data_IF_601046029421
#
_entry.id   IF_601046029421
#
_cell.length_a   1.000
_cell.length_b   1.000
_cell.length_c   1.000
_cell.angle_alpha   90.00
_cell.angle_beta   90.00
_cell.angle_gamma   90.00
#
_symmetry.space_group_name_H-M   'P 1'
#
loop_
_entity.id
_entity.type
_entity.pdbx_description
1 polymer ?
#
# COMPACT_ATOMS: atom_id res chain seq x y z
N UNK A 1 7.38 -26.81 34.21
CA UNK A 1 7.07 -25.18 34.98
C UNK A 1 6.09 -24.24 35.07
N UNK A 2 5.16 -24.07 35.80
CA UNK A 2 3.97 -23.42 35.41
C UNK A 2 4.65 -22.48 35.83
N UNK A 3 3.61 -21.16 35.14
CA UNK A 3 3.51 -19.43 35.04
C UNK A 3 2.12 -19.21 35.25
N UNK A 4 1.70 -18.57 36.73
CA UNK A 4 0.55 -18.21 37.06
C UNK A 4 0.31 -16.59 36.33
N UNK A 5 -0.69 -16.15 35.87
CA UNK A 5 -0.89 -14.83 35.55
C UNK A 5 -1.63 -14.20 37.06
N UNK A 6 -0.52 -13.44 37.94
CA UNK A 6 -1.71 -13.00 38.93
C UNK A 6 -0.34 -12.01 39.10
N UNK A 7 -0.55 -10.44 40.12
CA UNK A 7 0.07 -9.49 40.33
C UNK A 7 0.80 -8.73 39.16
N UNK A 8 -0.06 -8.29 38.64
CA UNK A 8 0.57 -6.43 37.64
C UNK A 8 -0.90 -5.25 38.28
N UNK A 9 -1.08 -5.39 39.18
CA UNK A 9 -1.89 -4.37 39.51
C UNK A 9 -1.89 -3.65 41.05
N UNK A 10 -0.59 -3.01 41.32
CA UNK A 10 -0.20 -2.15 42.37
C UNK A 10 1.65 -1.76 42.34
N UNK A 11 1.83 -0.86 41.35
CA UNK A 11 3.02 -0.20 41.19
C UNK A 11 3.43 0.66 40.73
N UNK A 12 2.15 2.12 40.71
CA UNK A 12 2.85 3.27 40.55
C UNK A 12 2.69 4.30 41.64
N UNK A 13 3.53 4.12 42.68
CA UNK A 13 4.04 5.25 43.65
C UNK A 13 5.52 5.40 44.50
N UNK A 14 6.26 6.17 44.45
CA UNK A 14 7.35 6.68 45.09
C UNK A 14 9.10 5.17 44.27
N UNK A 15 9.68 6.74 43.77
CA UNK A 15 10.01 7.98 44.21
C UNK A 15 11.27 7.93 43.38
N UNK A 16 11.66 9.44 42.87
CA UNK A 16 12.89 10.66 42.78
C UNK A 16 14.22 9.63 41.86
N UNK A 17 14.65 10.45 40.78
CA UNK A 17 15.60 11.89 40.86
C UNK A 17 16.88 11.47 40.98
N UNK A 18 17.60 10.97 39.62
CA UNK A 18 19.13 11.91 39.40
C UNK A 18 19.51 11.51 37.84
N UNK A 19 20.45 12.15 36.96
CA UNK A 19 21.16 12.08 36.14
C UNK A 19 20.55 12.44 34.58
N UNK A 20 19.81 13.61 34.81
CA UNK A 20 19.17 14.14 33.23
C UNK A 20 19.77 15.54 32.65
N UNK A 21 21.24 16.35 33.55
CA UNK A 21 21.04 17.91 33.79
C UNK A 21 22.57 17.94 32.32
N UNK A 22 22.76 16.86 31.62
CA UNK A 22 24.11 16.76 30.68
C UNK A 22 23.84 17.01 29.13
N UNK A 23 22.35 16.17 28.66
CA UNK A 23 22.01 15.78 27.55
C UNK A 23 21.44 17.08 26.65
N UNK A 24 20.84 18.36 27.89
CA UNK A 24 19.62 19.19 27.17
C UNK A 24 20.20 20.06 26.32
N UNK A 25 21.63 20.04 26.46
CA UNK A 25 22.02 21.50 26.00
C UNK A 25 22.56 21.40 24.20
N UNK A 26 22.38 20.06 23.66
CA UNK A 26 23.22 19.87 22.54
C UNK A 26 22.18 19.61 21.25
N UNK A 27 20.78 18.92 22.04
CA UNK A 27 19.53 18.82 20.59
C UNK A 27 18.87 19.95 20.69
N UNK A 28 18.58 21.36 21.47
CA UNK A 28 17.36 22.39 21.61
C UNK A 28 18.20 23.21 20.34
N UNK A 29 19.14 22.85 19.71
CA UNK A 29 20.13 23.96 18.72
C UNK A 29 19.89 23.39 17.18
N UNK A 30 19.36 21.94 16.84
CA UNK A 30 19.16 21.49 15.33
C UNK A 30 18.18 21.34 15.50
N UNK A 31 16.98 21.64 16.28
CA UNK A 31 15.41 20.90 16.08
C UNK A 31 14.76 22.27 15.85
N UNK A 32 15.68 23.77 15.74
CA UNK A 32 14.55 24.86 15.53
C UNK A 32 14.46 25.32 13.59
N UNK A 33 14.63 24.03 12.76
CA UNK A 33 14.51 25.00 11.40
C UNK A 33 13.49 23.58 11.22
N UNK A 34 12.27 23.87 10.83
CA UNK A 34 10.54 23.24 10.59
C UNK A 34 10.47 21.88 10.48
N UNK A 35 9.62 21.31 10.80
CA UNK A 35 8.57 20.68 10.83
C UNK A 35 7.09 20.94 11.95
N UNK A 36 5.99 21.80 11.54
CA UNK A 36 4.93 22.35 12.13
C UNK A 36 4.21 20.75 12.25
N UNK A 37 4.69 20.26 13.25
CA UNK A 37 4.38 18.62 13.75
C UNK A 37 2.42 19.36 13.54
N UNK A 38 1.93 17.89 13.18
CA UNK A 38 0.58 18.24 12.54
C UNK A 38 -0.32 18.25 14.03
N UNK A 39 -1.42 19.12 14.09
CA UNK A 39 -1.93 19.12 14.90
C UNK A 39 -2.70 18.06 15.74
N UNK A 40 -2.39 17.97 17.10
CA UNK A 40 -3.41 16.21 17.31
C UNK A 40 -4.40 15.74 16.95
N UNK A 41 -5.48 17.11 16.27
CA UNK A 41 -7.38 16.82 15.93
C UNK A 41 -6.73 16.22 14.78
N UNK A 42 -5.61 16.62 14.11
CA UNK A 42 -5.46 15.97 12.79
C UNK A 42 -5.14 14.56 12.48
N UNK A 43 -3.93 14.42 13.40
CA UNK A 43 -3.70 12.82 13.40
C UNK A 43 -4.48 12.24 14.01
N UNK A 44 -5.66 12.58 14.32
CA UNK A 44 -6.12 11.16 15.13
C UNK A 44 -7.53 10.93 13.89
N UNK A 45 -7.56 12.39 13.44
CA UNK A 45 -8.30 12.37 12.11
C UNK A 45 -8.29 11.38 10.52
N UNK A 46 -6.58 11.62 10.47
CA UNK A 46 -6.14 11.23 9.31
C UNK A 46 -5.79 9.09 9.91
N UNK A 47 -5.21 9.29 11.09
CA UNK A 47 -5.46 7.55 11.68
C UNK A 47 -6.43 7.25 11.48
N UNK A 48 -7.32 7.30 12.07
CA UNK A 48 -9.16 6.74 11.84
C UNK A 48 -9.53 6.67 10.36
N UNK A 49 -8.99 7.73 9.54
CA UNK A 49 -9.54 7.26 8.25
C UNK A 49 -9.21 6.47 7.39
N UNK A 50 -10.28 5.50 7.16
CA UNK A 50 -10.39 4.03 6.36
C UNK A 50 -9.66 3.20 7.76
N UNK A 51 -9.60 3.02 9.26
CA UNK A 51 -9.18 1.88 9.41
C UNK A 51 -9.90 1.57 9.77
N UNK A 52 -9.76 0.08 10.30
CA UNK A 52 -10.62 -0.73 10.58
C UNK A 52 -10.43 -1.77 11.95
N UNK A 53 -11.49 -2.01 12.81
CA UNK A 53 -11.42 -2.42 13.96
C UNK A 53 -11.82 -3.46 14.36
N UNK A 54 -10.76 -4.51 14.77
CA UNK A 54 -10.96 -5.61 14.85
C UNK A 54 -10.95 -6.20 15.99
N UNK A 55 -12.24 -6.92 16.50
CA UNK A 55 -12.22 -6.78 18.10
C UNK A 55 -13.48 -8.20 18.40
N UNK A 56 -13.79 -7.76 19.66
CA UNK A 56 -15.01 -8.80 20.33
C UNK A 56 -15.49 -8.00 21.69
N UNK A 57 -16.93 -7.87 21.96
CA UNK A 57 -17.36 -7.46 22.67
C UNK A 57 -18.02 -8.16 23.44
N UNK A 58 -18.27 -8.19 24.92
CA UNK A 58 -19.42 -8.76 26.37
C UNK A 58 -20.26 -8.19 25.96
N UNK A 59 -21.30 -8.98 26.87
CA UNK A 59 -22.64 -8.57 27.22
C UNK A 59 -22.82 -8.76 28.73
N UNK A 60 -23.21 -7.61 29.08
CA UNK A 60 -23.38 -7.87 30.74
C UNK A 60 -24.22 -9.18 31.39
N UNK A 61 -23.79 -9.48 32.11
CA UNK A 61 -24.55 -10.85 32.71
C UNK A 61 -24.60 -11.88 31.94
N UNK A 62 -23.99 -11.79 30.45
CA UNK A 62 -23.72 -13.15 30.24
C UNK A 62 -22.30 -13.65 30.10
N UNK A 63 -22.40 -15.52 30.11
CA UNK A 63 -20.79 -16.33 30.61
C UNK A 63 -20.80 -15.93 29.06
N UNK A 64 -19.49 -15.60 28.55
CA UNK A 64 -18.66 -15.83 28.06
C UNK A 64 -18.22 -17.34 27.75
N UNK A 65 -18.58 -18.35 26.56
CA UNK A 65 -18.22 -19.18 26.03
C UNK A 65 -17.29 -19.20 25.08
N UNK A 66 -17.89 -18.45 24.40
CA UNK A 66 -16.96 -17.93 23.15
C UNK A 66 -17.48 -16.34 22.93
N UNK A 67 -16.10 -15.49 22.53
CA UNK A 67 -16.28 -14.11 22.44
C UNK A 67 -16.56 -14.21 20.77
N UNK A 68 -17.85 -13.18 19.98
CA UNK A 68 -18.17 -13.65 18.58
C UNK A 68 -17.02 -12.34 18.27
N UNK A 69 -16.39 -12.46 17.07
CA UNK A 69 -15.55 -11.31 15.92
C UNK A 69 -16.44 -10.46 16.39
N UNK A 70 -15.67 -9.21 15.99
CA UNK A 70 -16.91 -7.97 15.64
C UNK A 70 -15.61 -7.33 14.33
N UNK A 71 -16.39 -6.57 13.67
CA UNK A 71 -15.32 -6.30 12.41
C UNK A 71 -16.13 -4.57 12.14
N UNK A 72 -15.53 -3.27 12.60
CA UNK A 72 -16.08 -2.25 12.22
C UNK A 72 -15.00 -1.62 10.92
N UNK A 73 -15.38 -0.47 9.73
CA UNK A 73 -14.95 0.08 9.37
C UNK A 73 -15.08 2.03 9.30
N UNK A 74 -14.50 2.81 9.94
CA UNK A 74 -14.54 3.97 9.78
C UNK A 74 -13.75 4.42 8.02
N UNK A 75 -14.35 4.91 7.42
CA UNK A 75 -14.06 4.73 5.36
C UNK A 75 -13.79 6.93 5.76
N UNK A 76 -14.71 7.18 6.74
CA UNK A 76 -13.56 8.67 6.47
C UNK A 76 -13.52 9.09 8.06
N UNK A 77 -12.70 10.14 8.40
CA UNK A 77 -12.93 10.61 9.75
C UNK A 77 -12.48 12.26 9.68
N UNK A 78 -13.22 13.42 9.85
CA UNK A 78 -13.02 14.73 9.54
C UNK A 78 -13.21 15.21 11.13
N UNK A 79 -12.55 16.32 11.17
CA UNK A 79 -12.27 17.07 12.30
C UNK A 79 -13.19 18.26 12.19
N UNK A 80 -14.68 18.63 13.09
CA UNK A 80 -15.58 19.52 12.69
C UNK A 80 -15.16 20.72 13.57
N UNK A 81 -15.49 22.02 13.03
CA UNK A 81 -15.26 23.45 13.37
C UNK A 81 -15.21 23.44 14.87
N UNK A 82 -16.53 22.86 14.99
CA UNK A 82 -16.72 23.25 16.88
C UNK A 82 -16.53 21.85 17.49
N UNK A 83 -15.56 22.50 18.70
CA UNK A 83 -15.11 21.77 20.04
C UNK A 83 -14.04 20.92 19.42
N UNK A 84 -14.71 19.53 20.46
CA UNK A 84 -13.87 18.43 20.40
C UNK A 84 -14.98 17.45 19.41
N UNK A 85 -15.53 17.80 18.43
CA UNK A 85 -16.45 17.56 17.80
C UNK A 85 -15.62 16.70 15.86
N UNK A 86 -16.04 15.20 15.67
CA UNK A 86 -15.53 14.80 14.38
C UNK A 86 -16.85 14.33 13.77
N UNK A 87 -16.23 13.56 12.59
CA UNK A 87 -17.28 13.27 11.68
C UNK A 87 -16.79 11.90 11.32
N UNK A 88 -17.18 11.08 11.49
CA UNK A 88 -17.36 9.43 11.02
C UNK A 88 -18.12 9.02 10.10
N UNK A 89 -17.06 8.70 9.41
CA UNK A 89 -18.43 7.83 8.19
C UNK A 89 -18.32 6.54 8.64
N UNK A 90 -19.19 6.09 8.93
CA UNK A 90 -18.80 4.29 9.54
C UNK A 90 -19.79 3.45 8.03
N UNK A 91 -19.22 2.41 8.09
CA UNK A 91 -19.71 1.15 7.26
C UNK A 91 -20.05 0.64 7.97
N UNK A 92 -21.50 0.42 7.74
CA UNK A 92 -22.03 -0.54 8.88
C UNK A 92 -22.79 -1.76 7.81
N UNK A 93 -22.61 -3.14 8.51
CA UNK A 93 -22.99 -4.16 7.34
C UNK A 93 -24.03 -5.04 8.99
N UNK A 94 -25.30 -5.08 8.42
CA UNK A 94 -26.23 -5.77 9.59
C UNK A 94 -27.09 -6.54 9.16
N UNK A 95 -27.19 -7.75 9.16
CA UNK A 95 -28.09 -8.17 8.47
C UNK A 95 -27.84 -8.11 6.72
N UNK A 96 -28.86 -7.65 5.87
CA UNK A 96 -28.93 -7.49 4.33
C UNK A 96 -28.22 -5.96 4.41
N UNK A 97 -28.24 -5.49 5.27
CA UNK A 97 -28.15 -3.49 5.28
C UNK A 97 -26.55 -3.40 4.99
N UNK A 98 -26.01 -3.20 4.22
CA UNK A 98 -24.81 -2.28 4.17
C UNK A 98 -24.86 -0.92 3.74
N UNK A 99 -24.65 -0.61 4.42
CA UNK A 99 -24.56 1.20 3.82
C UNK A 99 -23.48 2.09 5.08
N UNK A 100 -23.26 3.35 4.60
CA UNK A 100 -22.49 4.13 5.08
C UNK A 100 -23.05 4.84 5.86
N UNK A 101 -23.06 5.27 7.07
CA UNK A 101 -23.43 6.29 7.75
C UNK A 101 -22.55 7.57 8.55
N UNK A 102 -22.37 8.63 7.96
CA UNK A 102 -21.84 9.63 9.08
C UNK A 102 -22.46 9.74 10.54
N UNK A 103 -21.46 9.78 11.20
CA UNK A 103 -22.05 10.22 12.95
C UNK A 103 -21.13 11.26 13.10
N UNK A 104 -21.49 12.26 13.75
CA UNK A 104 -21.17 13.20 14.39
C UNK A 104 -20.76 12.80 16.30
N UNK A 105 -19.90 13.09 16.60
CA UNK A 105 -19.50 12.57 17.23
C UNK A 105 -18.21 13.14 18.49
N UNK A 106 -17.96 12.71 19.52
CA UNK A 106 -16.77 13.54 20.23
C UNK A 106 -15.34 12.74 20.54
N UNK A 107 -15.01 13.25 20.31
CA UNK A 107 -13.05 12.62 20.51
C UNK A 107 -12.59 13.95 21.33
N UNK A 108 -12.62 13.05 22.90
CA UNK A 108 -11.97 14.16 24.26
C UNK A 108 -10.50 13.71 24.29
N UNK A 109 -9.81 13.73 24.64
CA UNK A 109 -8.44 13.45 25.54
C UNK A 109 -8.09 13.12 27.06
N UNK A 110 -7.89 11.97 27.35
CA UNK A 110 -7.06 11.73 28.39
C UNK A 110 -5.59 12.08 28.16
N UNK A 111 -5.01 13.20 28.31
CA UNK A 111 -3.65 13.24 28.28
C UNK A 111 -3.40 13.48 26.43
N UNK A 112 -2.31 13.03 26.39
CA UNK A 112 -2.38 12.38 24.68
C UNK A 112 -3.18 11.48 24.21
N UNK A 113 -4.30 10.79 25.09
CA UNK A 113 -4.71 9.55 24.79
C UNK A 113 -6.05 10.06 23.93
N UNK A 114 -6.23 9.80 22.76
CA UNK A 114 -8.03 9.86 22.18
C UNK A 114 -9.11 8.87 22.72
N UNK A 115 -9.65 9.44 23.08
CA UNK A 115 -11.29 9.14 23.91
C UNK A 115 -12.66 9.35 22.39
N UNK A 116 -13.22 8.09 22.30
CA UNK A 116 -14.19 8.13 21.22
C UNK A 116 -15.87 8.20 22.83
N UNK A 117 -16.26 9.97 23.03
CA UNK A 117 -16.89 9.91 23.65
C UNK A 117 -18.78 10.07 22.84
N UNK A 118 -19.32 8.64 23.62
CA UNK A 118 -20.93 9.11 22.67
C UNK A 118 -21.27 9.19 23.81
N UNK A 119 -22.58 10.41 24.71
CA UNK A 119 -23.33 10.39 26.00
C UNK A 119 -24.82 9.41 25.51
N UNK A 120 -25.16 10.02 24.37
CA UNK A 120 -26.44 9.59 23.90
C UNK A 120 -26.41 10.21 22.37
N UNK A 121 -26.56 9.03 21.62
CA UNK A 121 -26.49 9.27 20.02
C UNK A 121 -28.05 8.37 19.55
N UNK A 122 -29.13 8.58 19.49
CA UNK A 122 -30.32 7.70 19.14
C UNK A 122 -30.63 7.87 17.00
N UNK A 123 -30.43 6.60 16.47
CA UNK A 123 -30.03 6.77 15.70
C UNK A 123 -31.76 6.23 14.67
N UNK A 124 -32.60 6.42 14.50
CA UNK A 124 -34.30 6.80 13.85
C UNK A 124 -33.88 4.87 13.26
N UNK A 125 -34.63 4.22 14.34
CA UNK A 125 -34.99 2.74 13.88
C UNK A 125 -33.64 1.46 14.10
N UNK A 126 -32.59 1.87 14.67
CA UNK A 126 -31.60 1.45 15.28
C UNK A 126 -31.18 1.78 16.99
N UNK A 127 -32.03 2.75 17.41
CA UNK A 127 -32.21 2.91 19.12
C UNK A 127 -31.12 3.65 19.47
N UNK A 128 -31.24 3.89 20.80
CA UNK A 128 -30.15 5.02 21.46
C UNK A 128 -28.39 4.11 21.79
N UNK A 129 -27.58 4.87 21.59
CA UNK A 129 -25.85 4.45 21.93
C UNK A 129 -25.17 5.43 22.54
N UNK A 130 -24.57 4.85 23.69
CA UNK A 130 -23.73 5.47 24.35
C UNK A 130 -22.03 4.62 24.31
N UNK A 131 -21.00 5.05 24.39
CA UNK A 131 -20.16 4.77 24.54
C UNK A 131 -18.76 5.28 24.78
N UNK A 132 -17.77 4.94 25.66
CA UNK A 132 -16.23 5.64 25.82
C UNK A 132 -15.02 4.20 24.92
N UNK A 133 -14.98 4.84 24.35
CA UNK A 133 -14.07 4.02 23.48
C UNK A 133 -12.34 4.76 23.51
N UNK A 134 -11.24 4.27 24.69
CA UNK A 134 -10.08 4.49 23.90
C UNK A 134 -9.23 3.86 23.25
N UNK A 135 -8.41 4.94 22.51
CA UNK A 135 -7.73 4.24 21.49
C UNK A 135 -6.26 4.46 22.22
N UNK A 136 -5.48 3.03 22.27
CA UNK A 136 -3.93 3.23 22.36
C UNK A 136 -3.75 2.73 22.00
N UNK A 137 -1.85 2.69 21.72
CA UNK A 137 -1.25 1.52 20.49
C UNK A 137 -1.44 0.61 19.73
N UNK A 138 -2.14 1.57 18.70
CA UNK A 138 -2.46 0.65 17.86
C UNK A 138 -3.97 -0.53 18.46
N UNK A 139 -4.61 -0.21 19.59
CA UNK A 139 -5.31 -0.83 19.73
C UNK A 139 -6.45 0.04 20.49
N UNK A 140 -7.90 -0.50 21.08
CA UNK A 140 -9.01 -0.09 21.46
C UNK A 140 -9.57 -0.53 22.60
N UNK A 141 -10.33 0.11 23.66
CA UNK A 141 -11.21 -0.92 24.20
C UNK A 141 -12.14 -0.02 25.03
N UNK A 142 -13.25 -0.14 25.64
CA UNK A 142 -14.55 0.75 26.07
C UNK A 142 -15.28 0.07 26.38
N UNK A 143 -16.57 0.78 26.72
CA UNK A 143 -17.77 0.29 27.12
C UNK A 143 -18.53 0.77 26.04
N UNK A 144 -19.80 -0.23 25.48
CA UNK A 144 -20.82 0.11 25.17
C UNK A 144 -22.29 0.24 25.85
N UNK A 145 -23.09 1.15 25.35
CA UNK A 145 -24.44 0.57 25.89
C UNK A 145 -25.26 0.94 24.71
N UNK A 146 -26.37 -0.21 24.19
CA UNK A 146 -27.33 0.25 23.49
C UNK A 146 -28.64 -0.29 24.17
N UNK A 147 -29.34 1.08 24.72
CA UNK A 147 -30.75 1.02 25.08
C UNK A 147 -30.59 0.59 26.53
N UNK A 148 -31.32 -0.78 26.80
CA UNK A 148 -31.19 -1.63 28.17
C UNK A 148 -30.01 -2.06 28.44
N UNK A 149 -29.07 -2.57 27.22
CA UNK A 149 -27.97 -3.78 26.94
C UNK A 149 -26.95 -2.87 26.99
N UNK A 150 -26.00 -3.26 27.77
CA UNK A 150 -24.19 -2.75 27.96
C UNK A 150 -23.41 -4.10 27.66
N UNK A 151 -22.08 -3.51 27.79
CA UNK A 151 -20.88 -4.52 27.97
C UNK A 151 -19.56 -3.64 27.54
N UNK A 152 -18.27 -4.24 27.27
CA UNK A 152 -16.87 -4.11 27.09
C UNK A 152 -16.82 -4.48 25.81
N UNK A 153 -15.95 -3.70 24.96
CA UNK A 153 -15.86 -4.14 23.78
C UNK A 153 -13.98 -3.51 23.96
N UNK A 154 -13.65 -4.89 22.78
CA UNK A 154 -12.06 -4.27 22.97
C UNK A 154 -11.60 -4.85 21.78
N UNK A 155 -10.02 -4.57 21.54
CA UNK A 155 -9.80 -5.33 19.72
C UNK A 155 -8.10 -4.44 19.14
N UNK A 156 -7.93 -4.59 18.59
CA UNK A 156 -7.00 -4.03 17.66
C UNK A 156 -7.37 -2.68 16.26
N UNK A 157 -6.57 -1.84 15.63
CA UNK A 157 -7.12 -1.03 14.85
C UNK A 157 -5.80 -1.56 13.83
N UNK A 158 -6.43 -2.02 12.09
CA UNK A 158 -5.73 -1.52 11.67
C UNK A 158 -6.02 -0.60 10.55
N UNK A 159 -4.40 0.51 10.56
CA UNK A 159 -5.07 1.61 9.70
C UNK A 159 -5.23 1.66 8.43
N UNK A 160 -5.40 2.31 7.65
CA UNK A 160 -5.84 2.19 5.74
C UNK A 160 -3.93 2.00 5.51
N UNK A 161 -2.77 3.27 6.33
CA UNK A 161 -1.56 2.15 5.95
C UNK A 161 -1.09 1.00 6.41
N UNK A 162 -1.50 0.32 7.46
CA UNK A 162 -1.09 -0.77 7.78
C UNK A 162 -2.42 -1.86 7.28
N UNK A 163 -3.29 -1.15 6.77
CA UNK A 163 -3.87 -2.38 5.74
C UNK A 163 -3.12 -2.76 4.44
N UNK A 164 -2.63 -1.46 3.84
CA UNK A 164 -1.82 -1.66 2.78
C UNK A 164 -0.52 -1.96 2.85
N UNK A 165 0.64 -2.17 4.37
CA UNK A 165 1.33 -3.03 4.52
C UNK A 165 0.94 -4.33 5.07
N UNK A 166 -0.28 -4.76 5.27
CA UNK A 166 -0.39 -6.04 6.20
C UNK A 166 -0.95 -7.02 4.70
N UNK A 167 -1.37 -6.26 4.05
CA UNK A 167 -1.64 -6.78 2.44
C UNK A 167 -0.48 -6.94 2.17
N UNK A 168 0.72 -6.18 2.42
CA UNK A 168 2.04 -6.24 2.01
C UNK A 168 3.18 -7.49 3.25
N UNK A 169 2.50 -8.19 4.12
CA UNK A 169 2.92 -8.89 5.42
C UNK A 169 2.06 -9.79 5.52
N UNK A 170 1.57 -10.89 4.43
CA UNK A 170 2.05 -12.58 4.25
C UNK A 170 3.47 -12.40 3.69
N UNK A 171 4.56 -12.97 4.76
CA UNK A 171 5.85 -13.09 4.14
C UNK A 171 6.12 -13.58 2.90
N UNK A 172 6.44 -12.12 1.81
CA UNK A 172 7.16 -11.68 0.76
C UNK A 172 7.66 -12.83 0.28
N UNK A 173 7.52 -13.81 0.11
CA UNK A 173 8.52 -14.99 -0.62
C UNK A 173 9.47 -14.62 -2.04
N UNK A 174 10.62 -13.99 -1.74
CA UNK A 174 11.38 -13.90 -2.64
C UNK A 174 10.87 -15.14 -4.10
N UNK A 175 10.79 -15.58 -4.75
CA UNK A 175 10.71 -16.27 -6.07
C UNK A 175 11.75 -16.22 -7.49
N UNK A 176 12.15 -14.68 -7.02
CA UNK A 176 13.02 -14.65 -8.16
C UNK A 176 13.95 -13.45 -8.01
N UNK A 177 14.95 -13.72 -8.24
CA UNK A 177 16.15 -12.74 -8.29
C UNK A 177 17.21 -12.95 -9.22
N UNK A 178 17.50 -11.61 -9.80
CA UNK A 178 18.16 -12.05 -11.42
C UNK A 178 19.75 -10.27 -10.99
N UNK A 179 21.09 -10.58 -10.76
CA UNK A 179 21.76 -9.51 -10.82
C UNK A 179 22.33 -9.56 -12.41
N UNK A 180 22.20 -10.64 -13.27
CA UNK A 180 22.73 -10.48 -14.47
C UNK A 180 24.22 -10.93 -14.23
N UNK A 181 24.81 -11.73 -12.92
CA UNK A 181 26.18 -12.05 -13.68
C UNK A 181 26.62 -12.99 -14.46
N UNK A 182 25.28 -13.97 -13.88
CA UNK A 182 25.00 -15.77 -14.13
C UNK A 182 24.78 -15.86 -15.72
N UNK A 183 24.57 -14.64 -16.45
CA UNK A 183 23.84 -15.10 -17.97
C UNK A 183 22.64 -14.68 -18.02
N UNK A 184 21.73 -15.08 -19.02
CA UNK A 184 20.24 -14.65 -19.37
C UNK A 184 19.76 -16.14 -19.67
N UNK A 185 19.88 -16.90 -18.81
CA UNK A 185 19.28 -18.54 -19.41
C UNK A 185 17.56 -18.25 -18.90
N UNK A 186 17.19 -17.86 -17.55
CA UNK A 186 16.29 -17.41 -17.17
C UNK A 186 15.13 -16.78 -17.89
N UNK A 187 15.36 -15.95 -19.37
CA UNK A 187 14.92 -15.12 -19.73
C UNK A 187 14.56 -15.82 -21.32
N UNK A 188 13.46 -15.35 -21.35
CA UNK A 188 12.76 -15.60 -22.87
C UNK A 188 12.79 -14.13 -23.45
N UNK A 189 13.43 -13.89 -24.65
CA UNK A 189 13.39 -12.62 -25.03
C UNK A 189 12.57 -12.44 -26.52
N UNK A 190 11.68 -11.65 -26.62
CA UNK A 190 10.73 -12.26 -28.02
C UNK A 190 11.96 -11.50 -29.33
N UNK A 191 12.81 -10.47 -28.75
CA UNK A 191 14.17 -9.96 -29.51
C UNK A 191 15.48 -10.43 -29.54
N UNK A 192 16.24 -11.43 -29.32
CA UNK A 192 17.36 -11.42 -28.42
C UNK A 192 18.31 -10.68 -29.14
N UNK A 193 17.97 -10.86 -30.61
CA UNK A 193 19.08 -9.26 -31.12
C UNK A 193 18.77 -7.68 -30.95
N UNK A 194 18.03 -7.79 -30.09
CA UNK A 194 18.14 -6.04 -29.53
C UNK A 194 18.25 -5.66 -28.43
N UNK A 195 19.21 -7.09 -27.87
CA UNK A 195 19.47 -7.27 -26.28
C UNK A 195 20.47 -7.75 -26.19
N UNK A 196 21.80 -7.15 -25.16
CA UNK A 196 22.63 -8.06 -24.65
C UNK A 196 22.67 -7.79 -23.14
N UNK A 197 23.60 -8.98 -22.82
CA UNK A 197 24.27 -8.59 -21.53
C UNK A 197 25.27 -7.80 -21.60
N UNK A 198 25.43 -6.85 -21.06
CA UNK A 198 26.69 -5.87 -20.93
C UNK A 198 27.30 -5.74 -19.70
N UNK A 199 28.66 -6.23 -19.60
CA UNK A 199 29.54 -5.74 -18.57
C UNK A 199 30.03 -3.97 -18.59
N UNK A 200 29.75 -3.42 -17.70
CA UNK A 200 30.40 -2.09 -17.41
C UNK A 200 31.14 -1.77 -16.57
N UNK A 201 32.18 -1.47 -15.93
CA UNK A 201 32.89 -0.68 -14.56
C UNK A 201 32.46 -2.07 -13.33
N UNK A 202 32.61 -3.23 -14.36
CA UNK A 202 32.45 -4.68 -13.34
C UNK A 202 31.06 -4.69 -12.56
N UNK A 203 29.89 -3.97 -13.44
CA UNK A 203 28.85 -4.62 -13.00
C UNK A 203 28.24 -5.18 -14.31
N UNK A 204 27.34 -6.33 -14.20
CA UNK A 204 26.66 -6.58 -15.44
C UNK A 204 25.06 -6.50 -15.61
N UNK A 205 24.73 -5.92 -16.56
CA UNK A 205 23.23 -5.29 -16.39
C UNK A 205 23.10 -5.93 -17.49
N UNK A 206 21.49 -6.04 -18.04
CA UNK A 206 20.37 -6.86 -19.33
C UNK A 206 20.41 -5.52 -20.03
N UNK A 207 20.64 -5.08 -21.19
CA UNK A 207 20.41 -3.72 -22.00
C UNK A 207 19.72 -4.10 -23.36
N UNK A 208 18.94 -3.01 -23.76
CA UNK A 208 18.48 -2.99 -24.94
C UNK A 208 19.36 -2.39 -25.66
N UNK A 209 19.69 -2.53 -27.12
CA UNK A 209 20.47 -2.20 -27.83
C UNK A 209 20.37 -1.20 -29.06
N UNK A 210 18.88 -1.58 -29.25
CA UNK A 210 18.25 -0.57 -30.51
C UNK A 210 17.17 -0.19 -30.12
N UNK A 211 16.40 0.44 -30.54
CA UNK A 211 15.11 0.91 -30.50
C UNK A 211 14.17 0.07 -31.17
N UNK A 212 14.47 -0.47 -32.65
CA UNK A 212 13.78 -1.05 -33.06
C UNK A 212 14.28 -2.71 -33.87
N UNK A 213 14.02 -3.63 -33.53
CA UNK A 213 14.21 -5.05 -33.62
C UNK A 213 13.76 -5.25 -34.77
N UNK A 214 13.89 -6.94 -34.58
CA UNK A 214 12.99 -7.35 -36.34
C UNK A 214 11.65 -8.00 -35.41
N UNK A 215 11.16 -7.86 -34.03
CA UNK A 215 9.73 -8.30 -33.63
C UNK A 215 8.90 -7.01 -34.09
N UNK A 216 7.72 -8.10 -34.46
CA UNK A 216 6.23 -7.33 -34.94
C UNK A 216 5.04 -7.63 -33.82
N UNK A 217 4.81 -6.89 -32.80
CA UNK A 217 3.77 -7.58 -31.63
C UNK A 217 2.09 -7.47 -33.06
N UNK A 218 1.43 -8.56 -32.75
CA UNK A 218 0.36 -8.41 -33.73
C UNK A 218 -0.39 -7.18 -33.64
N UNK A 219 -0.41 -6.80 -32.20
CA UNK A 219 -1.11 -5.11 -32.39
C UNK A 219 0.08 -4.39 -31.84
N UNK A 220 -0.98 -3.13 -31.72
CA UNK A 220 0.51 -1.63 -31.48
C UNK A 220 0.82 -2.03 -29.91
N UNK A 221 1.34 -2.79 -29.80
CA UNK A 221 2.01 -3.09 -27.89
C UNK A 221 3.52 -2.81 -28.09
N UNK A 222 4.06 -3.29 -26.71
CA UNK A 222 5.62 -2.06 -26.91
C UNK A 222 6.52 -3.68 -27.63
N UNK A 223 7.75 -2.96 -27.97
CA UNK A 223 8.22 -3.05 -28.77
C UNK A 223 9.39 -4.74 -28.18
N UNK A 224 9.98 -4.22 -27.24
CA UNK A 224 11.06 -4.30 -26.32
C UNK A 224 10.69 -5.34 -25.21
N UNK A 225 10.23 -6.96 -25.29
CA UNK A 225 9.76 -7.42 -23.86
C UNK A 225 10.39 -9.15 -23.75
N UNK A 226 11.08 -9.14 -22.71
CA UNK A 226 12.15 -10.20 -21.69
C UNK A 226 11.05 -10.81 -20.81
N UNK A 227 10.65 -11.70 -20.55
CA UNK A 227 9.81 -12.42 -19.88
C UNK A 227 10.78 -13.70 -19.09
N UNK A 228 10.74 -13.60 -17.70
CA UNK A 228 10.66 -14.62 -16.84
C UNK A 228 10.28 -15.99 -17.39
N UNK A 229 11.50 -17.03 -17.28
CA UNK A 229 11.21 -18.27 -17.64
C UNK A 229 10.16 -19.14 -16.74
N UNK A 230 9.37 -19.97 -16.81
CA UNK A 230 9.13 -20.70 -15.56
C UNK A 230 7.88 -20.35 -14.63
N UNK A 231 8.10 -19.19 -14.30
CA UNK A 231 7.62 -18.16 -13.65
C UNK A 231 6.19 -17.57 -13.72
N UNK A 232 5.31 -18.04 -13.15
CA UNK A 232 3.44 -17.16 -13.10
C UNK A 232 3.30 -16.78 -12.04
N UNK A 233 2.38 -16.05 -11.78
CA UNK A 233 2.19 -15.38 -10.42
C UNK A 233 0.30 -15.12 -10.51
N UNK A 234 0.00 -14.59 -9.77
CA UNK A 234 -1.15 -13.91 -9.46
C UNK A 234 -0.81 -12.75 -8.53
N UNK A 235 -0.31 -12.77 -7.80
CA UNK A 235 -0.46 -12.08 -6.68
C UNK A 235 0.99 -11.74 -6.46
N UNK A 236 1.68 -10.52 -6.61
CA UNK A 236 3.51 -10.25 -6.48
C UNK A 236 3.29 -8.97 -6.27
N UNK A 237 5.09 -8.64 -6.04
CA UNK A 237 5.60 -7.46 -6.39
C UNK A 237 6.72 -7.64 -6.81
N UNK A 238 7.02 -6.53 -8.05
CA UNK A 238 8.66 -7.05 -8.57
C UNK A 238 9.22 -5.48 -8.48
N UNK A 239 10.32 -5.68 -8.00
CA UNK A 239 11.39 -4.35 -7.65
C UNK A 239 12.24 -4.57 -8.93
N UNK A 240 12.73 -3.79 -9.44
CA UNK A 240 13.68 -3.36 -10.58
C UNK A 240 14.41 -1.88 -10.59
N UNK A 241 16.37 -2.27 -11.03
CA UNK A 241 16.65 -0.83 -11.17
C UNK A 241 16.75 -0.57 -12.91
N UNK A 242 16.21 0.14 -13.23
CA UNK A 242 16.40 0.78 -14.73
C UNK A 242 17.47 2.00 -14.85
N UNK A 243 18.20 1.85 -15.53
CA UNK A 243 18.69 3.70 -16.39
C UNK A 243 18.78 3.33 -18.04
N UNK A 244 18.14 4.41 -18.46
CA UNK A 244 17.75 4.87 -19.78
C UNK A 244 19.60 5.08 -20.60
N UNK A 245 19.37 4.44 -21.31
CA UNK A 245 20.80 4.73 -22.04
C UNK A 245 20.32 5.44 -23.28
N UNK A 246 19.97 6.13 -23.45
CA UNK A 246 19.39 6.58 -24.69
C UNK A 246 18.75 8.13 -24.50
N UNK A 247 19.06 9.31 -24.59
CA UNK A 247 18.70 10.12 -24.00
C UNK A 247 17.41 10.71 -25.14
N UNK A 248 16.49 10.25 -25.13
CA UNK A 248 14.80 10.85 -26.05
C UNK A 248 14.32 11.99 -25.64
N UNK A 249 14.31 12.47 -24.13
CA UNK A 249 13.89 13.70 -23.10
C UNK A 249 12.54 12.94 -22.76
N UNK A 250 11.54 13.75 -23.53
CA UNK A 250 10.01 13.06 -23.45
C UNK A 250 9.73 11.75 -23.72
N UNK A 251 10.19 11.29 -24.26
CA UNK A 251 9.55 10.07 -25.06
C UNK A 251 10.48 9.04 -24.13
N UNK A 252 11.14 9.30 -23.21
CA UNK A 252 11.96 7.94 -22.23
C UNK A 252 10.99 7.27 -21.78
N UNK A 253 11.26 5.72 -22.02
CA UNK A 253 10.39 4.90 -21.45
C UNK A 253 10.90 3.71 -21.11
N UNK A 254 10.52 3.22 -20.14
CA UNK A 254 10.60 1.59 -19.50
C UNK A 254 9.25 0.92 -19.44
N UNK A 255 8.96 -0.77 -19.70
CA UNK A 255 8.01 -1.37 -19.35
C UNK A 255 8.38 -2.07 -18.48
N UNK A 256 7.22 -2.75 -17.75
CA UNK A 256 7.19 -3.89 -16.74
C UNK A 256 6.31 -4.34 -17.20
N UNK A 257 5.99 -5.97 -17.55
CA UNK A 257 4.70 -6.91 -18.13
C UNK A 257 4.39 -7.41 -17.19
N UNK A 258 2.98 -7.69 -16.89
CA UNK A 258 2.56 -8.78 -16.02
C UNK A 258 1.39 -9.20 -16.39
N UNK A 259 0.89 -10.51 -15.72
CA UNK A 259 -0.46 -11.51 -15.85
C UNK A 259 -0.29 -11.42 -17.53
N UNK A 260 1.28 -12.21 -17.78
CA UNK A 260 0.94 -11.90 -19.72
C UNK A 260 0.63 -13.18 -19.98
N UNK A 261 -0.02 -13.44 -20.34
CA UNK A 261 -0.82 -14.49 -21.06
C UNK A 261 -0.36 -15.31 -22.45
N UNK A 262 0.15 -14.35 -23.35
CA UNK A 262 0.38 -14.73 -24.49
C UNK A 262 0.69 -13.36 -24.83
N UNK A 263 0.95 -12.48 -26.67
CA UNK A 263 0.97 -11.75 -27.49
C UNK A 263 -0.08 -10.96 -27.67
N UNK A 264 -1.30 -11.42 -27.28
CA UNK A 264 -2.34 -10.68 -27.78
C UNK A 264 -3.15 -10.19 -26.10
N UNK A 265 -2.74 -11.08 -24.90
CA UNK A 265 -3.50 -10.69 -24.00
C UNK A 265 -2.53 -10.58 -22.53
N UNK A 266 -2.24 -9.08 -21.90
CA UNK A 266 -0.77 -9.18 -20.94
C UNK A 266 -1.61 -7.37 -20.65
N UNK A 267 -1.52 -7.46 -19.52
CA UNK A 267 -0.77 -5.60 -18.67
C UNK A 267 0.53 -5.49 -19.39
N UNK A 268 0.62 -4.50 -19.33
CA UNK A 268 2.07 -3.60 -19.12
C UNK A 268 2.10 -2.01 -18.69
N UNK A 269 3.26 -1.74 -17.32
CA UNK A 269 3.37 -0.06 -16.99
C UNK A 269 3.67 0.48 -18.11
N UNK A 270 4.01 1.48 -18.72
CA UNK A 270 4.17 2.62 -19.67
C UNK A 270 4.73 3.54 -19.05
N UNK A 271 6.17 3.86 -18.38
CA UNK A 271 6.37 4.60 -17.51
C UNK A 271 7.68 5.68 -18.36
N UNK A 272 6.31 6.31 -19.38
CA UNK A 272 6.88 7.52 -20.06
C UNK A 272 6.95 8.53 -19.31
N UNK A 273 8.40 9.44 -20.03
CA UNK A 273 8.49 10.77 -19.41
C UNK A 273 7.77 11.72 -19.55
N UNK A 274 6.83 11.77 -20.62
CA UNK A 274 5.42 13.03 -20.88
C UNK A 274 4.30 12.04 -21.33
N UNK A 275 3.51 11.62 -20.06
CA UNK A 275 2.39 11.28 -20.18
C UNK A 275 1.25 11.61 -21.62
N UNK A 276 0.69 10.96 -21.80
CA UNK A 276 -0.76 10.79 -23.06
C UNK A 276 -1.68 9.75 -23.34
N UNK A 277 -2.41 9.52 -24.16
CA UNK A 277 -3.23 8.00 -24.01
C UNK A 277 -2.31 7.00 -24.35
N UNK A 278 -1.18 7.03 -25.01
CA UNK A 278 -0.42 5.97 -24.87
C UNK A 278 0.79 5.87 -24.16
N UNK A 279 1.29 6.78 -23.69
CA UNK A 279 2.70 6.76 -22.88
C UNK A 279 1.99 7.59 -21.54
N UNK A 280 3.18 6.78 -20.21
CA UNK A 280 3.34 7.47 -19.25
C UNK A 280 1.55 6.72 -18.48
N UNK A 281 1.20 5.77 -18.67
CA UNK A 281 0.01 4.94 -18.30
C UNK A 281 0.06 3.05 -18.05
N UNK A 282 -0.81 2.85 -17.20
CA UNK A 282 -1.25 1.13 -16.73
C UNK A 282 -1.90 1.23 -17.93
N UNK A 283 -1.51 -0.56 -19.11
CA UNK A 283 -2.17 -0.34 -20.06
C UNK A 283 -2.37 -1.69 -19.83
N UNK A 284 -3.51 -2.12 -20.84
CA UNK A 284 -3.79 -3.47 -21.70
C UNK A 284 -3.89 -3.80 -22.72
N UNK A 285 -3.05 -5.30 -23.24
CA UNK A 285 -2.99 -5.60 -24.69
C UNK A 285 -4.21 -6.33 -24.23
N UNK A 286 -5.59 -6.73 -25.29
CA UNK A 286 -6.71 -7.69 -25.15
C UNK A 286 -7.35 -7.61 -26.15
N UNK A 287 -6.39 -8.45 -27.50
CA UNK A 287 -7.37 -9.05 -28.77
C UNK A 287 -7.09 -7.55 -29.36
N UNK A 288 -6.53 -6.43 -28.64
CA UNK A 288 -6.80 -4.95 -30.01
C UNK A 288 -5.55 -4.78 -29.59
N UNK A 289 -4.99 -2.98 -30.03
CA UNK A 289 -3.64 -2.12 -29.94
C UNK A 289 -4.00 -1.83 -28.66
N UNK A 290 -2.96 -1.60 -28.18
CA UNK A 290 -2.93 -0.79 -26.48
C UNK A 290 -4.02 -0.05 -26.15
N UNK A 291 -4.60 -0.10 -24.91
CA UNK A 291 -5.61 0.87 -24.37
C UNK A 291 -5.10 1.09 -22.58
N UNK A 292 -5.30 2.55 -22.69
CA UNK A 292 -5.44 2.85 -21.56
C UNK A 292 -6.25 2.23 -20.35
N UNK A 293 -5.52 2.06 -18.97
CA UNK A 293 -6.57 1.89 -18.02
C UNK A 293 -6.71 3.27 -17.09
N UNK A 294 -5.26 3.98 -16.97
CA UNK A 294 -5.54 5.47 -16.50
C UNK A 294 -5.87 6.83 -17.20
N UNK A 295 -6.30 8.03 -16.73
CA UNK A 295 -5.53 9.24 -17.07
C UNK A 295 -4.97 9.93 -16.29
N UNK A 296 -3.58 9.43 -16.13
CA UNK A 296 -2.08 9.81 -16.01
C UNK A 296 -1.59 11.34 -15.93
N UNK A 297 -1.37 12.06 -15.59
CA UNK A 297 -1.36 13.57 -15.94
C UNK A 297 0.31 13.92 -15.31
N UNK A 298 0.47 12.55 -14.81
CA UNK A 298 1.95 13.49 -13.76
C UNK A 298 3.39 12.68 -14.60
N UNK A 299 4.16 13.91 -14.96
CA UNK A 299 5.51 13.08 -15.75
C UNK A 299 6.23 11.91 -14.56
N UNK A 300 6.57 10.80 -15.32
CA UNK A 300 7.35 10.05 -14.71
C UNK A 300 8.82 11.19 -14.90
N UNK A 301 9.65 11.15 -13.72
CA UNK A 301 10.41 11.85 -13.39
C UNK A 301 11.95 11.43 -14.08
N UNK A 302 12.19 11.06 -15.11
CA UNK A 302 13.49 10.13 -15.63
C UNK A 302 14.32 11.72 -15.88
N UNK A 303 15.50 11.23 -15.37
CA UNK A 303 16.78 11.76 -15.37
C UNK A 303 18.58 10.55 -16.03
N UNK A 304 19.19 11.55 -16.16
CA UNK A 304 20.40 10.40 -16.45
C UNK A 304 20.80 9.40 -15.40
N UNK A 305 20.25 8.92 -13.98
CA UNK A 305 20.75 8.06 -13.15
C UNK A 305 19.85 6.65 -13.26
N UNK A 306 20.32 5.66 -12.45
CA UNK A 306 19.73 4.98 -12.22
C UNK A 306 18.44 5.19 -11.33
N UNK A 307 17.20 4.17 -11.79
CA UNK A 307 16.04 4.91 -11.01
C UNK A 307 15.49 3.37 -10.27
N UNK A 308 14.52 2.83 -9.43
CA UNK A 308 14.25 2.13 -8.49
C UNK A 308 12.44 2.21 -9.18
N UNK A 309 12.30 0.84 -9.36
CA UNK A 309 10.68 0.95 -9.82
C UNK A 309 10.12 -0.61 -9.56
N UNK A 310 8.95 -0.18 -8.86
CA UNK A 310 8.15 -1.48 -8.46
C UNK A 310 6.80 -1.21 -8.59
N UNK A 311 6.44 -2.42 -9.09
CA UNK A 311 4.52 -3.01 -9.41
C UNK A 311 4.60 -3.91 -8.09
N UNK A 312 3.52 -3.62 -7.95
CA UNK A 312 2.55 -4.07 -6.84
C UNK A 312 1.14 -4.48 -7.18
N UNK A 313 1.07 -6.19 -7.68
CA UNK A 313 -0.17 -6.78 -8.11
C UNK A 313 -0.73 -7.27 -7.47
N UNK A 314 -2.16 -7.32 -6.82
CA UNK A 314 -3.18 -7.94 -5.98
C UNK A 314 -4.61 -8.35 -7.23
N UNK A 315 -4.70 -9.47 -7.41
CA UNK A 315 -5.27 -9.92 -8.40
C UNK A 315 -6.92 -10.11 -8.05
N UNK A 316 -6.89 -10.36 -6.09
CA UNK A 316 -8.23 -10.41 -5.81
C UNK A 316 -8.67 -9.14 -5.15
N UNK A 317 -8.27 -7.97 -4.87
CA UNK A 317 -8.54 -6.69 -5.22
C UNK A 317 -8.88 -6.00 -6.13
N UNK A 318 -7.80 -6.57 -7.43
CA UNK A 318 -7.81 -5.66 -8.59
C UNK A 318 -6.58 -4.63 -8.81
N UNK A 319 -6.26 -4.54 -7.29
CA UNK A 319 -4.99 -3.25 -7.64
C UNK A 319 -4.03 -4.22 -8.27
N UNK A 320 -3.45 -2.79 -9.18
CA UNK A 320 -2.08 -2.09 -9.97
C UNK A 320 -1.69 -1.08 -9.62
N UNK A 321 -0.28 -0.86 -8.76
CA UNK A 321 0.30 0.19 -8.28
C UNK A 321 1.98 0.27 -8.70
N UNK A 322 2.28 1.09 -9.37
CA UNK A 322 4.00 1.33 -9.77
C UNK A 322 4.24 2.39 -8.64
N UNK A 323 5.21 2.07 -8.82
CA UNK A 323 5.87 3.10 -7.58
C UNK A 323 7.53 3.54 -8.39
N UNK A 324 8.05 4.89 -8.34
CA UNK A 324 9.18 5.09 -9.14
C UNK A 324 9.95 5.92 -8.25
N UNK A 325 11.19 5.72 -7.72
CA UNK A 325 12.38 5.98 -6.80
C UNK A 325 11.56 6.48 -5.74
N UNK A 326 10.51 6.84 -5.39
CA UNK A 326 9.09 7.23 -4.27
C UNK A 326 8.72 5.64 -3.85
N UNK A 327 9.06 5.19 -2.96
CA UNK A 327 8.51 3.65 -2.52
C UNK A 327 7.26 3.82 -1.61
N UNK A 328 6.92 4.66 -1.46
CA UNK A 328 6.07 5.16 -0.39
C UNK A 328 4.45 5.39 -0.79
N UNK A 329 4.77 6.26 -2.07
CA UNK A 329 3.78 6.48 -2.88
C UNK A 329 3.66 6.19 -4.50
N UNK A 330 2.22 5.49 -4.44
CA UNK A 330 2.18 5.02 -5.75
C UNK A 330 2.37 6.04 -6.90
N UNK A 331 3.40 6.36 -7.98
CA UNK A 331 3.42 6.67 -8.82
C UNK A 331 1.96 7.04 -9.99
N UNK A 332 2.00 5.75 -10.40
CA UNK A 332 0.45 6.21 -10.83
C UNK A 332 -0.15 3.99 -10.40
N UNK A 333 -1.90 4.28 -10.12
CA UNK A 333 -2.36 2.81 -9.94
C UNK A 333 -3.88 2.89 -10.22
N UNK A 334 -4.31 1.75 -10.75
CA UNK A 334 -5.57 1.63 -10.66
C UNK A 334 -6.08 0.32 -10.13
N UNK A 335 -7.10 0.06 -10.55
CA UNK A 335 -8.37 -1.23 -10.25
C UNK A 335 -8.91 -1.93 -11.59
N UNK A 336 -7.88 -3.50 -12.16
CA UNK A 336 -8.54 -4.06 -12.71
C UNK A 336 -8.21 -5.77 -12.95
N UNK A 337 -9.42 -6.39 -13.53
CA UNK A 337 -9.40 -7.95 -12.80
C UNK A 337 -9.91 -7.99 -14.28
N UNK A 338 -9.32 -7.59 -15.38
CA UNK A 338 -9.28 -8.95 -16.94
C UNK A 338 -8.57 -10.03 -16.84
N UNK A 339 -7.33 -9.63 -16.78
CA UNK A 339 -6.17 -10.64 -16.24
C UNK A 339 -6.02 -11.28 -15.13
N UNK A 340 -6.13 -12.21 -14.41
CA UNK A 340 -5.43 -12.30 -12.82
C UNK A 340 -4.39 -12.85 -12.64
N UNK A 341 -3.70 -13.58 -13.74
CA UNK A 341 -2.17 -14.66 -13.39
C UNK A 341 -1.98 -14.54 -15.19
N UNK A 342 -0.74 -14.74 -14.89
CA UNK A 342 0.84 -15.03 -16.29
C UNK A 342 2.21 -14.31 -15.88
N UNK A 343 2.60 -14.42 -16.50
CA UNK A 343 4.24 -13.85 -17.00
C UNK A 343 4.36 -12.82 -16.50
N UNK A 344 5.69 -12.80 -15.84
CA UNK A 344 6.50 -11.42 -15.65
C UNK A 344 7.36 -11.14 -16.68
N UNK A 345 7.49 -9.64 -16.53
CA UNK A 345 9.10 -9.11 -17.36
C UNK A 345 9.02 -7.92 -17.80
N UNK A 346 10.00 -7.59 -18.01
CA UNK A 346 10.71 -5.95 -17.94
C UNK A 346 10.73 -5.15 -19.63
N UNK A 347 10.94 -4.83 -19.98
CA UNK A 347 11.34 -4.04 -21.77
C UNK A 347 11.28 -2.61 -21.32
N UNK A 348 10.53 -2.29 -22.98
CA UNK A 348 10.23 -1.22 -23.16
C UNK A 348 9.31 -0.97 -24.33
N UNK A 349 8.73 0.24 -24.62
CA UNK A 349 7.82 0.21 -25.57
C UNK A 349 8.98 0.63 -27.03
N UNK A 350 9.76 1.50 -27.37
CA UNK A 350 10.32 1.49 -28.10
C UNK A 350 12.03 2.34 -28.10
N UNK A 351 12.46 2.44 -26.66
CA UNK A 351 13.81 2.88 -26.45
C UNK A 351 14.66 2.15 -25.53
N UNK A 352 15.78 2.69 -25.54
CA UNK A 352 16.80 1.80 -24.72
C UNK A 352 17.19 1.72 -23.04
N UNK A 353 16.66 1.25 -22.66
CA UNK A 353 17.49 1.14 -21.03
C UNK A 353 18.75 -0.37 -21.15
N UNK A 354 19.05 -0.06 -19.60
CA UNK A 354 19.52 -0.89 -19.30
C UNK A 354 18.76 -1.57 -17.48
N UNK A 355 18.90 -2.81 -17.49
CA UNK A 355 18.27 -2.81 -16.16
C UNK A 355 19.05 -4.22 -15.09
N UNK A 356 18.92 -4.19 -13.99
CA UNK A 356 19.39 -4.74 -12.92
C UNK A 356 18.92 -4.87 -11.29
N UNK A 357 18.93 -5.72 -10.46
CA UNK A 357 19.18 -6.18 -9.10
C UNK A 357 17.51 -6.44 -9.19
N UNK A 358 16.83 -7.20 -10.49
CA UNK A 358 15.81 -7.77 -10.40
C UNK A 358 14.73 -8.58 -9.25
N UNK A 359 14.20 -8.40 -8.75
CA UNK A 359 13.43 -9.33 -7.21
C UNK A 359 11.89 -9.26 -7.80
N UNK A 360 11.66 -10.58 -7.33
CA UNK A 360 9.76 -10.80 -7.55
C UNK A 360 9.64 -11.59 -5.92
N UNK A 361 8.58 -11.05 -5.76
CA UNK A 361 8.26 -11.49 -4.19
C UNK A 361 6.55 -11.93 -4.30
N UNK A 362 6.40 -13.25 -4.22
CA UNK A 362 5.16 -13.89 -4.40
C UNK A 362 4.05 -13.15 -3.04
N UNK A 363 3.54 -12.82 -3.37
CA UNK A 363 2.24 -12.04 -2.34
C UNK A 363 1.03 -13.34 -1.79
N UNK A 364 0.25 -13.61 -0.63
CA UNK A 364 0.15 -14.93 -0.94
C UNK A 364 -2.00 -14.15 -0.54
#
# INVERSE_FOLDING_TARGET
>A
MKWFPGVFVLLILTAFHADVQTCIANEAAEDAKKTTAEPREQRIANYLTGAKFIGHFTVDGATAKDLKPEHYTISKCEKLPTGSMYRLTVRIRYGNIDSEVPIDLKIVWAENTPVISVESLTIPGLGTFATRVVIHQGRYAGTWQHDEKGGHLFGRIETASERESNDTDSEDVVVFEEDFEDGLDAWEILDPDSWKQSTKNGNTTFEITARYGKYKPPVRSPLHVALIKDLQLSDFDITFKVHSTLDTGNHRDCCVFFAYQDDHHFYYVHLGARPDPNSGQIMIVNEASRRNLTNNETPTPWDNRWHVVRLVRNSQSGLIAIYFDDMQTPHIQVTDKTFTTGRIGIGSFDDMNEFDDIVVRKRK
#
